data_IF_530922903895
#
_entry.id   IF_530922903895
#
_cell.length_a   1.000
_cell.length_b   1.000
_cell.length_c   1.000
_cell.angle_alpha   90.00
_cell.angle_beta   90.00
_cell.angle_gamma   90.00
#
_symmetry.space_group_name_H-M   'P 1'
#
loop_
_entity.id
_entity.type
_entity.pdbx_description
1 polymer ?
#
# COMPACT_ATOMS: atom_id res chain seq x y z
N UNK A 1 10.74 17.34 12.96
CA UNK A 1 9.40 16.62 13.79
C UNK A 1 9.76 15.29 13.08
N UNK A 2 9.51 14.94 11.79
CA UNK A 2 9.44 13.50 11.08
C UNK A 2 10.81 12.86 11.20
N UNK A 3 12.01 13.31 11.58
CA UNK A 3 13.42 12.62 11.40
C UNK A 3 12.87 12.22 12.92
N UNK A 4 12.46 12.69 13.72
CA UNK A 4 12.37 12.57 15.48
C UNK A 4 11.41 10.90 15.64
N UNK A 5 10.35 11.49 14.71
CA UNK A 5 9.23 10.04 14.56
C UNK A 5 9.84 9.15 13.74
N UNK A 6 10.24 9.10 13.09
CA UNK A 6 11.72 8.05 11.76
C UNK A 6 12.12 7.32 13.16
N UNK A 7 12.53 8.05 13.64
CA UNK A 7 13.58 7.72 14.44
C UNK A 7 13.09 6.78 15.65
N UNK A 8 12.14 7.14 16.14
CA UNK A 8 11.34 6.73 17.31
C UNK A 8 10.45 5.79 16.60
N UNK A 9 10.35 5.26 15.60
CA UNK A 9 9.65 4.12 15.20
C UNK A 9 10.84 3.01 14.47
N UNK A 10 11.74 3.61 14.03
CA UNK A 10 12.92 2.88 13.41
C UNK A 10 13.59 2.18 14.95
N UNK A 11 13.46 3.26 15.98
CA UNK A 11 14.50 2.40 17.22
C UNK A 11 13.57 1.60 18.05
N UNK A 12 12.31 1.98 18.18
CA UNK A 12 11.47 0.74 18.74
C UNK A 12 10.35 -0.32 17.84
N UNK A 13 10.41 0.41 17.15
CA UNK A 13 9.34 -0.60 15.95
C UNK A 13 10.10 -1.65 14.89
N UNK A 14 10.94 -0.77 14.77
CA UNK A 14 11.79 -1.82 13.74
C UNK A 14 12.42 -2.66 14.13
N UNK A 15 13.09 -2.74 15.23
CA UNK A 15 13.47 -3.69 15.80
C UNK A 15 12.48 -4.84 16.48
N UNK A 16 11.41 -4.80 16.96
CA UNK A 16 10.68 -5.30 17.25
C UNK A 16 9.34 -5.87 16.27
N UNK A 17 9.83 -5.14 15.17
CA UNK A 17 9.12 -6.07 13.79
C UNK A 17 10.17 -7.12 13.27
N UNK A 18 9.94 -8.53 14.39
CA UNK A 18 10.53 -9.63 14.22
C UNK A 18 9.41 -10.48 13.09
N UNK A 19 9.44 -10.76 12.15
CA UNK A 19 8.87 -11.81 11.84
C UNK A 19 7.30 -12.02 12.56
N UNK A 20 5.95 -11.58 11.87
CA UNK A 20 4.70 -12.31 12.60
C UNK A 20 5.20 -13.76 13.31
N UNK A 21 5.48 -14.81 12.58
CA UNK A 21 5.76 -15.90 12.97
C UNK A 21 6.49 -15.87 14.36
N UNK A 22 7.58 -14.91 14.37
CA UNK A 22 8.15 -14.90 15.86
C UNK A 22 7.32 -14.18 16.94
N UNK A 23 6.42 -13.10 16.59
CA UNK A 23 6.06 -12.54 17.08
C UNK A 23 4.91 -13.91 18.16
N UNK A 24 4.33 -14.20 17.70
CA UNK A 24 3.42 -15.27 18.57
C UNK A 24 3.92 -16.66 19.05
N UNK A 25 5.94 -16.75 19.30
CA UNK A 25 6.22 -17.56 20.09
C UNK A 25 5.88 -17.54 21.57
N UNK A 26 5.66 -16.31 21.67
CA UNK A 26 5.20 -16.03 23.35
C UNK A 26 4.15 -15.23 23.21
N UNK A 27 2.76 -15.63 24.03
CA UNK A 27 1.33 -15.10 24.16
C UNK A 27 1.22 -13.53 24.47
N UNK A 28 2.28 -13.23 25.66
CA UNK A 28 1.79 -12.10 26.04
C UNK A 28 2.60 -10.79 24.83
N UNK A 29 3.74 -10.88 23.96
CA UNK A 29 4.54 -10.34 23.26
C UNK A 29 3.56 -9.50 22.11
N UNK A 30 2.63 -10.93 21.65
CA UNK A 30 1.57 -10.74 20.56
C UNK A 30 0.53 -9.30 20.91
N UNK A 31 0.30 -10.04 21.75
CA UNK A 31 -0.48 -8.75 22.81
C UNK A 31 0.27 -7.33 22.88
N UNK A 32 1.02 -7.56 23.56
CA UNK A 32 1.58 -6.03 24.12
C UNK A 32 2.19 -5.33 22.77
N UNK A 33 2.52 -5.90 21.67
CA UNK A 33 2.84 -5.36 19.99
C UNK A 33 1.66 -5.07 19.26
N UNK A 34 0.35 -5.61 19.41
CA UNK A 34 -0.40 -5.33 18.98
C UNK A 34 -1.05 -3.80 19.39
N UNK A 35 -1.09 -3.61 21.25
CA UNK A 35 -1.03 -2.70 21.70
C UNK A 35 -0.52 -1.35 21.07
N UNK A 36 0.80 -1.81 21.12
CA UNK A 36 1.83 -0.80 20.75
C UNK A 36 1.59 -0.06 19.59
N UNK A 37 1.32 -1.25 18.54
CA UNK A 37 1.34 -0.71 17.23
C UNK A 37 -0.24 0.22 16.99
N UNK A 38 -1.24 -0.63 17.84
CA UNK A 38 -2.78 0.63 17.44
C UNK A 38 -2.57 1.68 18.15
N UNK A 39 -1.88 2.24 19.40
CA UNK A 39 -1.32 3.40 19.46
C UNK A 39 -0.49 4.36 18.79
N UNK A 40 0.25 3.48 18.13
CA UNK A 40 1.57 3.71 17.16
C UNK A 40 0.82 4.15 16.13
N UNK A 41 -0.59 3.86 15.21
CA UNK A 41 -1.43 4.00 14.28
C UNK A 41 -2.32 5.11 14.60
N UNK A 42 -2.94 5.57 15.88
CA UNK A 42 -3.04 6.22 16.57
C UNK A 42 -2.39 7.94 17.12
N UNK A 43 -0.84 7.59 16.89
CA UNK A 43 -0.22 8.56 17.05
C UNK A 43 0.27 9.59 15.84
N UNK A 44 0.28 8.24 15.02
CA UNK A 44 0.43 8.67 13.41
C UNK A 44 -0.51 9.23 12.31
N UNK A 45 -2.05 8.95 13.18
CA UNK A 45 -3.41 9.52 12.69
C UNK A 45 -3.13 11.09 13.28
N UNK A 46 -2.74 11.17 14.40
CA UNK A 46 -2.44 12.82 14.63
C UNK A 46 -1.59 13.36 14.02
N UNK A 47 -0.38 13.02 13.98
CA UNK A 47 0.55 13.89 12.97
C UNK A 47 0.47 14.13 11.53
N UNK A 48 -0.39 12.96 10.91
CA UNK A 48 -0.98 13.09 9.69
C UNK A 48 -1.74 14.79 9.24
N UNK A 49 -2.27 15.22 10.48
CA UNK A 49 -3.25 16.28 10.31
C UNK A 49 -2.03 17.74 10.43
N UNK A 50 -0.82 17.49 11.27
CA UNK A 50 -0.12 18.29 11.20
C UNK A 50 1.01 18.91 9.94
N UNK A 51 0.39 17.69 9.12
CA UNK A 51 1.97 17.56 7.85
C UNK A 51 1.28 18.35 6.75
N UNK A 52 2.47 19.75 6.11
CA UNK A 52 1.59 21.14 5.78
C UNK A 52 1.96 20.32 4.07
N UNK A 53 2.74 19.15 3.47
CA UNK A 53 2.97 19.30 2.28
C UNK A 53 3.06 17.68 1.83
N UNK A 54 3.16 17.48 0.74
CA UNK A 54 2.98 16.68 -0.43
C UNK A 54 3.62 15.39 -0.22
N UNK A 55 5.26 15.68 -0.06
CA UNK A 55 6.18 15.05 0.43
C UNK A 55 6.03 13.96 1.45
N UNK A 56 6.08 14.96 2.78
CA UNK A 56 5.77 14.01 4.01
C UNK A 56 5.07 13.00 4.31
N UNK A 57 3.93 13.50 3.43
CA UNK A 57 2.44 12.83 3.11
C UNK A 57 2.50 11.31 2.79
N UNK A 58 4.03 11.60 1.07
CA UNK A 58 3.58 10.15 0.59
C UNK A 58 4.92 9.26 1.26
N UNK A 59 5.73 9.86 1.92
CA UNK A 59 6.66 9.29 2.83
C UNK A 59 5.55 8.98 4.20
N UNK A 60 5.04 9.64 4.62
CA UNK A 60 3.86 8.59 5.44
C UNK A 60 3.37 7.66 5.67
N UNK A 61 2.68 7.77 4.26
CA UNK A 61 1.28 7.07 3.86
C UNK A 61 2.56 5.59 3.51
N UNK A 62 3.52 5.41 3.28
CA UNK A 62 4.26 4.29 2.86
C UNK A 62 4.45 3.78 3.83
N UNK A 63 4.81 4.57 4.95
CA UNK A 63 5.20 3.55 6.33
C UNK A 63 3.79 3.48 6.80
N UNK A 64 2.44 3.90 6.86
CA UNK A 64 1.57 3.36 7.48
C UNK A 64 0.73 2.19 6.99
N UNK A 65 1.02 2.04 5.35
CA UNK A 65 1.04 0.99 4.81
C UNK A 65 1.87 -0.38 4.87
N UNK A 66 2.87 -0.15 5.57
CA UNK A 66 3.85 -0.98 5.96
C UNK A 66 2.83 -1.05 7.41
N UNK A 67 2.89 -0.68 7.92
CA UNK A 67 2.34 -0.81 9.82
C UNK A 67 1.22 -1.84 9.62
N UNK A 68 0.37 -1.29 8.78
CA UNK A 68 -0.99 -2.14 8.74
C UNK A 68 -1.16 -3.44 7.74
N UNK A 69 -0.28 -3.08 7.13
CA UNK A 69 -0.06 -4.69 6.35
C UNK A 69 0.34 -5.87 7.62
N UNK A 70 1.27 -5.38 8.54
CA UNK A 70 1.99 -6.18 9.38
C UNK A 70 0.65 -6.57 10.53
N UNK A 71 -0.35 -4.97 11.17
CA UNK A 71 -1.15 -5.49 11.86
C UNK A 71 -2.38 -5.98 11.30
N UNK A 72 -2.88 -5.97 10.42
CA UNK A 72 -3.59 -7.24 9.20
C UNK A 72 -3.36 -8.64 9.70
N UNK A 73 -1.97 -8.93 9.24
CA UNK A 73 -1.43 -10.41 9.48
C UNK A 73 -1.29 -10.63 10.62
N UNK A 74 -0.94 -9.43 12.00
CA UNK A 74 -1.38 -10.32 13.34
C UNK A 74 -2.58 -10.51 13.18
N UNK A 75 -3.84 -9.61 13.26
CA UNK A 75 -5.28 -9.45 13.15
C UNK A 75 -5.46 -11.00 12.51
N UNK A 76 -4.77 -11.46 11.23
CA UNK A 76 -5.31 -13.26 10.75
C UNK A 76 -4.98 -13.46 11.51
N UNK A 77 -3.92 -13.82 12.09
CA UNK A 77 -3.05 -14.53 12.71
C UNK A 77 -3.74 -15.35 13.91
N UNK A 78 -4.64 -14.19 14.79
CA UNK A 78 -5.28 -14.06 16.12
C UNK A 78 -6.52 -14.77 15.64
N UNK A 79 -6.76 -14.76 14.95
CA UNK A 79 -8.17 -14.96 14.70
C UNK A 79 -8.16 -16.56 14.16
N UNK A 80 -7.26 -17.11 14.04
CA UNK A 80 -7.10 -18.52 13.95
C UNK A 80 -7.47 -19.09 15.63
N UNK A 81 -7.26 -18.98 16.59
CA UNK A 81 -7.17 -19.16 17.45
C UNK A 81 -8.51 -18.64 18.58
N UNK A 82 -8.88 -17.29 18.29
CA UNK A 82 -9.85 -16.73 18.56
C UNK A 82 -11.16 -17.02 18.18
N UNK A 83 -12.19 -17.05 19.64
CA UNK A 83 -13.46 -16.91 18.95
C UNK A 83 -14.10 -15.81 18.95
N UNK A 84 -13.39 -14.95 18.74
CA UNK A 84 -13.85 -13.71 18.32
C UNK A 84 -14.78 -13.74 16.41
N UNK A 85 -16.17 -13.35 16.29
CA UNK A 85 -16.84 -13.38 15.46
C UNK A 85 -15.92 -12.64 13.97
N UNK A 86 -15.60 -13.18 12.77
CA UNK A 86 -15.35 -12.47 11.73
C UNK A 86 -15.38 -11.50 11.34
N UNK A 87 -17.13 -11.19 11.48
CA UNK A 87 -17.03 -9.92 11.03
C UNK A 87 -16.90 -8.98 11.99
N UNK A 88 -16.19 -9.01 13.08
CA UNK A 88 -16.24 -7.84 14.09
C UNK A 88 -14.46 -7.68 13.75
N UNK A 89 -13.83 -9.06 13.07
CA UNK A 89 -12.32 -8.37 12.75
C UNK A 89 -12.35 -7.54 11.54
N UNK A 90 -13.46 -8.52 10.55
CA UNK A 90 -13.45 -7.35 9.10
C UNK A 90 -14.03 -6.32 9.40
N UNK A 91 -14.87 -6.05 10.44
CA UNK A 91 -15.33 -4.43 10.38
C UNK A 91 -13.66 -3.69 10.79
N UNK A 92 -13.16 -3.96 12.19
CA UNK A 92 -12.10 -3.44 12.50
C UNK A 92 -10.73 -3.16 11.56
N UNK A 93 -10.65 -4.47 10.73
CA UNK A 93 -9.30 -4.49 9.53
C UNK A 93 -10.22 -3.07 8.48
N UNK A 94 -11.22 -2.96 8.32
CA UNK A 94 -12.15 -2.38 7.36
C UNK A 94 -11.48 -0.99 7.74
N UNK A 95 -12.22 -0.49 8.75
CA UNK A 95 -12.25 0.93 9.51
C UNK A 95 -10.78 0.83 9.52
N UNK A 96 -9.87 0.58 10.12
CA UNK A 96 -8.60 0.61 9.91
C UNK A 96 -7.80 0.96 8.87
N UNK A 97 -8.20 0.39 7.71
CA UNK A 97 -7.59 0.87 6.37
C UNK A 97 -8.23 1.88 5.59
N UNK A 98 -9.62 2.50 5.71
CA UNK A 98 -10.21 3.54 5.91
C UNK A 98 -10.01 4.71 6.33
N UNK A 99 -9.65 4.50 7.95
CA UNK A 99 -9.54 6.01 9.14
C UNK A 99 -7.74 6.17 8.57
N UNK A 100 -6.91 4.92 7.95
CA UNK A 100 -5.92 6.05 7.58
C UNK A 100 -5.23 5.77 6.31
N UNK A 101 -5.55 5.51 5.55
CA UNK A 101 -5.49 5.47 4.29
C UNK A 101 -6.27 5.80 3.19
N UNK A 102 -7.88 5.64 3.19
CA UNK A 102 -8.50 5.43 2.91
C UNK A 102 -10.27 6.64 2.77
N UNK A 103 -9.57 7.64 3.53
CA UNK A 103 -10.29 8.70 3.81
C UNK A 103 -11.82 8.73 3.49
N UNK A 104 -12.40 7.85 4.12
CA UNK A 104 -14.18 7.43 4.17
C UNK A 104 -14.34 7.04 5.35
N UNK A 105 -15.27 7.40 6.17
CA UNK A 105 -15.51 6.90 7.53
C UNK A 105 -16.94 6.02 7.49
N UNK A 106 -16.80 4.89 7.27
CA UNK A 106 -17.75 3.98 7.59
C UNK A 106 -17.89 3.37 8.70
N UNK A 107 -18.65 3.88 9.95
CA UNK A 107 -18.88 3.58 10.72
C UNK A 107 -17.88 3.33 12.02
N UNK A 108 -18.07 3.94 13.06
CA UNK A 108 -17.13 4.41 14.28
C UNK A 108 -17.23 3.59 15.23
N UNK A 109 -18.15 3.10 15.59
CA UNK A 109 -19.12 2.16 16.64
C UNK A 109 -17.82 0.81 17.27
N UNK A 110 -17.17 0.54 16.66
CA UNK A 110 -16.04 -0.66 16.71
C UNK A 110 -15.00 -0.13 16.90
N UNK A 111 -14.36 1.07 16.81
CA UNK A 111 -12.90 1.64 17.34
C UNK A 111 -13.22 1.97 18.47
N UNK A 112 -12.92 1.50 19.45
CA UNK A 112 -13.38 2.46 21.13
C UNK A 112 -12.62 3.43 21.31
N UNK A 113 -11.68 3.86 20.37
CA UNK A 113 -10.72 4.73 20.61
C UNK A 113 -10.50 6.01 20.17
N UNK A 114 -11.32 5.90 18.73
CA UNK A 114 -11.36 7.05 17.77
C UNK A 114 -12.53 8.19 17.59
N UNK A 115 -13.48 8.00 18.83
CA UNK A 115 -14.86 8.66 18.75
C UNK A 115 -14.55 10.00 18.95
N UNK A 116 -13.48 10.91 19.24
CA UNK A 116 -13.08 11.88 19.98
C UNK A 116 -12.19 12.56 18.62
N UNK A 117 -11.52 11.31 17.67
CA UNK A 117 -10.79 12.40 16.82
C UNK A 117 -11.51 12.23 15.43
N UNK A 118 -12.62 11.91 15.04
CA UNK A 118 -13.33 11.39 13.75
C UNK A 118 -14.08 12.44 13.48
N UNK A 119 -14.07 13.92 14.56
CA UNK A 119 -15.16 14.34 13.51
C UNK A 119 -15.02 15.40 12.98
N UNK A 120 -13.69 15.61 12.52
CA UNK A 120 -13.14 16.50 11.71
C UNK A 120 -12.62 15.96 10.11
N UNK A 121 -12.64 15.24 9.54
CA UNK A 121 -12.71 14.14 8.68
C UNK A 121 -14.22 14.14 7.51
N UNK A 122 -14.74 14.57 7.87
CA UNK A 122 -16.24 14.50 7.20
C UNK A 122 -16.00 14.38 5.72
N UNK A 123 -15.03 15.36 5.10
CA UNK A 123 -15.57 15.67 3.82
C UNK A 123 -13.82 15.54 2.46
N UNK A 124 -13.18 14.64 3.05
CA UNK A 124 -11.69 14.44 1.87
C UNK A 124 -12.23 13.61 1.08
N UNK A 125 -11.82 13.63 -0.04
CA UNK A 125 -11.99 12.23 -1.01
C UNK A 125 -11.05 12.13 -1.55
N UNK A 126 -11.57 10.63 -1.53
CA UNK A 126 -10.46 9.28 -1.63
C UNK A 126 -9.33 10.53 -2.61
N UNK A 127 -8.09 11.03 -2.49
CA UNK A 127 -7.06 11.44 -3.01
C UNK A 127 -6.57 10.39 -4.48
N UNK A 128 -5.80 10.40 -5.27
CA UNK A 128 -5.10 9.17 -6.11
C UNK A 128 -4.07 8.45 -4.92
N UNK A 129 -3.08 9.33 -4.61
CA UNK A 129 -2.43 8.63 -3.11
C UNK A 129 -2.98 8.07 -2.28
N UNK A 130 -3.67 8.32 -1.77
CA UNK A 130 -4.74 7.30 -0.59
C UNK A 130 -5.01 6.32 -1.43
N UNK A 131 -5.54 5.92 -2.60
CA UNK A 131 -6.24 4.25 -2.88
C UNK A 131 -4.58 3.81 -3.52
N UNK A 132 -3.76 4.57 -3.99
CA UNK A 132 -2.76 3.78 -4.19
C UNK A 132 -1.88 2.92 -2.68
N UNK A 133 -1.91 3.32 -2.16
CA UNK A 133 -1.29 3.30 -0.38
C UNK A 133 -2.29 1.86 -0.12
N UNK A 134 -3.95 2.47 -0.20
CA UNK A 134 -4.57 1.06 0.43
C UNK A 134 -4.29 0.19 -0.63
N UNK A 135 -4.18 -0.20 -1.87
CA UNK A 135 -4.21 -1.16 -2.71
C UNK A 135 -2.83 -1.61 -2.11
N UNK A 136 -1.43 -1.12 -2.24
CA UNK A 136 0.11 -1.49 -1.97
C UNK A 136 -0.04 -2.11 -0.27
N UNK A 137 -0.89 -1.75 0.49
CA UNK A 137 -1.31 -2.45 1.83
C UNK A 137 -1.84 -3.87 1.90
N UNK A 138 -2.78 -4.39 0.95
CA UNK A 138 -3.02 -5.50 0.81
C UNK A 138 -2.03 -6.01 -0.09
N UNK A 139 -1.20 -5.59 -1.07
CA UNK A 139 -0.40 -6.30 -1.63
C UNK A 139 0.13 -7.15 -0.84
N UNK A 140 0.68 -5.79 0.31
CA UNK A 140 2.17 -6.24 1.51
C UNK A 140 1.84 -7.05 2.37
N UNK A 141 0.39 -7.62 2.70
CA UNK A 141 -0.22 -8.47 3.70
C UNK A 141 0.56 -10.17 3.03
N UNK A 142 1.06 -10.46 4.66
CA UNK A 142 1.97 -11.87 3.77
C UNK A 142 1.03 -13.13 3.98
N UNK A 143 0.07 -13.36 5.04
CA UNK A 143 -0.99 -13.91 5.19
C UNK A 143 -2.31 -13.79 4.09
N UNK A 144 -1.80 -13.59 2.83
CA UNK A 144 -3.20 -13.37 1.77
C UNK A 144 -3.28 -14.64 1.14
N UNK A 145 -4.37 -15.91 2.08
CA UNK A 145 -4.24 -16.72 1.17
C UNK A 145 -4.83 -17.87 2.15
N UNK A 146 -6.12 -18.78 1.75
CA UNK A 146 -7.25 -18.82 1.79
C UNK A 146 -8.14 -19.63 2.91
N UNK A 147 -7.26 -19.65 4.12
CA UNK A 147 -7.94 -20.25 5.59
C UNK A 147 -8.04 -18.78 5.84
N UNK A 148 -7.87 -17.38 5.37
CA UNK A 148 -8.54 -16.23 5.92
C UNK A 148 -9.45 -15.58 4.69
N UNK A 149 -10.17 -16.79 4.12
CA UNK A 149 -11.18 -15.58 3.04
C UNK A 149 -12.29 -15.08 3.78
N UNK A 150 -12.76 -15.66 4.50
CA UNK A 150 -13.98 -15.51 5.17
C UNK A 150 -13.66 -13.71 5.62
N UNK A 151 -12.20 -13.23 6.34
CA UNK A 151 -12.02 -12.34 6.19
C UNK A 151 -11.68 -11.54 5.59
N UNK A 152 -10.17 -11.57 4.54
CA UNK A 152 -10.46 -11.00 3.37
C UNK A 152 -11.60 -11.08 2.23
N UNK A 153 -12.21 -11.47 1.99
CA UNK A 153 -12.76 -11.83 1.12
C UNK A 153 -13.83 -10.75 1.03
N UNK A 154 -14.77 -10.19 2.26
CA UNK A 154 -15.68 -9.01 2.27
C UNK A 154 -14.40 -7.56 2.09
N UNK A 155 -13.54 -7.71 2.76
CA UNK A 155 -12.18 -6.62 3.15
C UNK A 155 -11.85 -6.19 1.42
N UNK A 156 -11.33 -7.67 0.89
CA UNK A 156 -11.35 -6.56 -0.88
C UNK A 156 -12.63 -6.46 -1.89
N UNK A 157 -13.51 -7.38 -1.70
CA UNK A 157 -14.90 -7.06 -2.25
C UNK A 157 -15.11 -5.44 -1.58
N UNK A 158 -15.13 -4.78 -0.68
CA UNK A 158 -15.57 -3.40 -0.35
C UNK A 158 -14.55 -2.30 -1.09
N UNK A 159 -13.33 -3.03 -0.94
CA UNK A 159 -12.07 -1.62 -1.27
C UNK A 159 -12.56 -1.50 -2.89
N UNK A 160 -12.14 -2.70 -4.10
CA UNK A 160 -12.90 -2.63 -5.12
C UNK A 160 -14.09 -1.82 -5.65
N UNK A 161 -15.13 -1.57 -5.00
CA UNK A 161 -16.26 -1.29 -5.19
C UNK A 161 -16.10 0.04 -5.27
N UNK A 162 -15.43 0.32 -4.13
CA UNK A 162 -14.85 1.69 -3.81
C UNK A 162 -14.02 2.70 -4.25
N UNK A 163 -13.11 2.07 -5.21
CA UNK A 163 -12.31 2.25 -6.07
C UNK A 163 -12.64 2.54 -7.54
N UNK A 164 -12.12 3.94 -8.45
CA UNK A 164 -12.47 3.88 -9.48
C UNK A 164 -12.26 2.90 -10.65
N UNK A 165 -13.06 2.69 -11.68
CA UNK A 165 -12.79 1.96 -12.56
C UNK A 165 -11.54 2.69 -13.66
N UNK A 166 -11.39 1.66 -14.63
CA UNK A 166 -10.19 2.25 -15.74
C UNK A 166 -8.75 2.55 -15.36
N UNK A 167 -7.78 2.02 -14.42
CA UNK A 167 -6.96 3.23 -13.59
C UNK A 167 -6.15 3.74 -14.89
N UNK A 168 -5.67 4.81 -14.64
CA UNK A 168 -5.30 6.07 -15.65
C UNK A 168 -3.65 5.67 -15.81
N UNK A 169 -3.20 4.87 -15.03
CA UNK A 169 -1.20 4.64 -15.07
C UNK A 169 -1.37 3.37 -15.31
N UNK A 170 0.23 2.96 -15.77
CA UNK A 170 0.32 1.40 -15.35
C UNK A 170 0.58 1.10 -14.08
N UNK A 171 0.99 1.78 -13.06
CA UNK A 171 1.26 1.28 -11.74
C UNK A 171 -0.09 1.14 -11.35
N UNK A 172 -0.66 1.86 -11.50
CA UNK A 172 -2.43 1.47 -11.19
C UNK A 172 -3.31 0.34 -11.82
N UNK A 173 -2.48 0.39 -12.84
CA UNK A 173 -2.85 -1.43 -13.69
C UNK A 173 -2.65 -2.19 -12.52
N UNK A 174 -1.21 -2.29 -12.69
CA UNK A 174 -0.47 -3.28 -11.81
C UNK A 174 -1.25 -3.55 -10.71
N UNK A 175 -1.33 -2.28 -9.37
CA UNK A 175 -1.82 -2.76 -8.68
C UNK A 175 -3.64 -3.16 -8.44
N UNK A 176 -4.26 -2.84 -9.36
CA UNK A 176 -5.33 -3.66 -9.49
C UNK A 176 -5.45 -5.02 -10.02
N UNK A 177 -4.67 -5.28 -11.18
CA UNK A 177 -3.95 -6.43 -11.44
C UNK A 177 -3.60 -7.49 -10.41
N UNK A 178 -2.82 -6.85 -9.51
CA UNK A 178 -2.31 -7.66 -8.16
C UNK A 178 -3.48 -8.21 -7.37
N UNK A 179 -4.30 -7.08 -6.60
CA UNK A 179 -5.34 -7.09 -5.88
C UNK A 179 -6.44 -8.47 -6.68
N UNK A 180 -6.95 -8.46 -8.12
CA UNK A 180 -7.66 -9.15 -8.34
C UNK A 180 -7.00 -10.82 -8.37
N UNK A 181 -5.85 -10.50 -8.47
CA UNK A 181 -5.13 -11.59 -8.52
C UNK A 181 -4.57 -12.48 -7.07
N UNK A 182 -5.13 -12.01 -6.23
CA UNK A 182 -4.59 -12.23 -5.23
C UNK A 182 -6.13 -12.51 -4.57
N UNK A 183 -7.24 -11.81 -4.79
CA UNK A 183 -7.94 -12.24 -4.92
C UNK A 183 -9.04 -13.49 -5.04
N UNK A 184 -8.51 -13.74 -6.72
CA UNK A 184 -8.75 -15.25 -6.97
C UNK A 184 -8.12 -15.87 -6.57
N UNK A 185 -7.09 -15.64 -5.83
CA UNK A 185 -6.38 -17.05 -4.89
C UNK A 185 -7.04 -17.26 -3.59
N UNK A 186 -7.33 -16.41 -2.43
CA UNK A 186 -7.79 -16.92 -1.74
C UNK A 186 -9.09 -17.43 -1.44
N UNK A 187 -10.10 -17.39 -2.61
CA UNK A 187 -11.12 -17.88 -2.99
C UNK A 187 -10.74 -19.45 -3.35
N UNK A 188 -11.73 -20.29 -3.09
CA UNK A 188 -11.39 -22.04 -3.72
C UNK A 188 -12.52 -21.95 -5.34
N UNK A 189 -13.89 -21.50 -4.99
CA UNK A 189 -15.47 -22.03 -5.59
C UNK A 189 -14.86 -21.23 -7.29
N UNK A 190 -14.85 -22.02 -8.27
CA UNK A 190 -14.81 -21.82 -9.16
C UNK A 190 -15.72 -20.65 -9.92
N UNK A 191 -16.83 -20.75 -9.56
CA UNK A 191 -17.86 -19.80 -10.02
C UNK A 191 -17.25 -18.46 -9.44
N UNK A 192 -17.16 -17.99 -7.86
CA UNK A 192 -16.74 -16.91 -7.45
C UNK A 192 -15.42 -16.37 -8.11
N UNK A 193 -14.03 -17.19 -8.30
CA UNK A 193 -13.37 -16.90 -9.18
C UNK A 193 -13.31 -16.67 -10.87
N UNK A 194 -14.61 -17.09 -11.56
CA UNK A 194 -15.00 -16.35 -13.20
C UNK A 194 -15.67 -15.12 -12.36
N UNK A 195 -16.32 -14.73 -11.59
CA UNK A 195 -17.08 -13.69 -11.42
C UNK A 195 -15.81 -12.33 -10.99
N UNK A 196 -14.85 -12.98 -10.26
CA UNK A 196 -13.61 -11.81 -9.75
C UNK A 196 -13.16 -11.92 -11.19
N UNK A 197 -12.86 -12.85 -12.16
CA UNK A 197 -12.68 -12.54 -13.63
C UNK A 197 -13.06 -12.07 -14.23
N UNK A 198 -14.52 -11.49 -13.91
CA UNK A 198 -15.14 -10.76 -15.04
C UNK A 198 -15.22 -9.40 -14.35
N UNK A 199 -15.14 -9.46 -13.13
CA UNK A 199 -15.10 -8.10 -12.43
C UNK A 199 -13.63 -7.48 -12.97
N UNK A 200 -13.11 -8.11 -13.11
CA UNK A 200 -11.72 -7.35 -13.25
C UNK A 200 -11.70 -6.95 -14.57
N UNK A 201 -11.86 -7.89 -16.02
CA UNK A 201 -11.95 -7.09 -17.10
C UNK A 201 -12.44 -6.29 -17.44
N UNK A 202 -13.76 -5.97 -16.25
CA UNK A 202 -14.71 -4.54 -16.26
C UNK A 202 -13.61 -3.18 -16.30
N UNK A 203 -13.11 -3.68 -14.97
CA UNK A 203 -12.78 -2.60 -14.00
C UNK A 203 -11.31 -2.31 -14.57
N UNK A 204 -10.37 -3.25 -15.21
CA UNK A 204 -9.10 -3.15 -15.68
C UNK A 204 -9.44 -2.73 -17.24
N UNK A 205 -10.80 -2.74 -17.98
CA UNK A 205 -10.38 -2.68 -19.55
C UNK A 205 -9.16 -3.51 -20.32
N UNK A 206 -9.25 -3.85 -21.72
CA UNK A 206 -8.53 -3.99 -22.20
C UNK A 206 -6.39 -3.95 -21.84
N UNK A 207 -5.59 -4.07 -21.73
CA UNK A 207 -4.11 -4.45 -21.58
C UNK A 207 -4.26 -2.42 -22.50
N UNK A 208 -3.75 -1.42 -21.91
CA UNK A 208 -3.39 -0.14 -22.80
C UNK A 208 -2.32 -0.41 -23.72
N UNK A 209 -2.20 -0.33 -25.10
CA UNK A 209 -1.13 0.17 -26.02
C UNK A 209 -0.04 0.79 -26.29
N UNK A 210 -0.75 1.54 -25.54
CA UNK A 210 0.56 2.66 -25.06
C UNK A 210 1.21 2.59 -23.80
N UNK A 211 0.69 1.45 -22.88
CA UNK A 211 1.55 0.57 -21.79
C UNK A 211 2.75 -0.38 -22.44
N UNK A 212 3.65 0.39 -23.67
CA UNK A 212 5.21 -0.18 -23.74
C UNK A 212 6.06 -0.02 -22.44
N UNK A 213 5.80 0.45 -21.28
CA UNK A 213 7.12 0.11 -20.00
C UNK A 213 7.38 -0.79 -20.08
N UNK A 214 8.78 -0.41 -19.68
CA UNK A 214 9.70 -1.90 -19.20
C UNK A 214 9.16 -2.60 -17.53
N UNK A 215 8.28 -1.63 -16.92
CA UNK A 215 7.82 -1.71 -15.57
C UNK A 215 6.49 -3.35 -15.81
N UNK A 216 5.92 -2.86 -16.99
CA UNK A 216 5.08 -4.15 -17.32
C UNK A 216 5.71 -5.53 -17.90
N UNK A 217 6.83 -5.48 -18.51
CA UNK A 217 7.90 -6.42 -19.04
C UNK A 217 8.53 -7.25 -18.00
N UNK A 218 8.99 -6.50 -16.86
CA UNK A 218 9.47 -6.36 -15.55
C UNK A 218 8.89 -7.04 -14.20
N UNK A 219 7.76 -6.43 -14.31
CA UNK A 219 6.81 -6.92 -13.00
C UNK A 219 5.57 -8.04 -13.43
N UNK A 220 5.12 -7.67 -14.44
CA UNK A 220 4.22 -9.18 -14.85
C UNK A 220 4.64 -10.37 -15.56
N UNK A 221 4.37 -11.41 -15.01
CA UNK A 221 4.74 -12.63 -15.79
C UNK A 221 4.56 -12.89 -17.24
N UNK A 222 5.61 -13.13 -17.78
CA UNK A 222 5.52 -13.54 -19.51
C UNK A 222 4.33 -14.54 -19.74
N UNK A 223 3.51 -13.85 -20.72
CA UNK A 223 2.73 -14.75 -21.26
C UNK A 223 3.20 -15.94 -22.66
N UNK A 224 3.42 -17.35 -22.66
CA UNK A 224 3.85 -17.65 -23.89
C UNK A 224 3.01 -16.98 -25.22
N UNK A 225 4.45 -17.62 -26.08
CA UNK A 225 3.84 -15.93 -27.30
C UNK A 225 2.61 -16.53 -28.11
N UNK A 226 2.10 -17.82 -28.36
CA UNK A 226 1.32 -18.50 -28.50
C UNK A 226 -0.54 -17.49 -28.03
N UNK A 227 -0.42 -17.09 -26.97
CA UNK A 227 -1.38 -16.39 -26.32
C UNK A 227 -1.46 -14.77 -26.11
N UNK A 228 -3.19 -14.55 -26.98
CA UNK A 228 -3.22 -12.84 -26.18
C UNK A 228 -2.33 -12.27 -24.83
N UNK A 229 -2.00 -11.68 -24.83
CA UNK A 229 -1.54 -10.64 -23.63
C UNK A 229 -2.60 -9.74 -23.23
N UNK A 230 -3.58 -10.17 -22.87
CA UNK A 230 -5.20 -10.30 -22.28
C UNK A 230 -5.26 -10.07 -20.79
N UNK A 231 -5.91 -9.25 -20.31
CA UNK A 231 -5.90 -9.26 -19.15
C UNK A 231 -6.71 -10.31 -18.25
N UNK A 232 -7.56 -11.18 -19.08
CA UNK A 232 -8.07 -12.72 -18.38
C UNK A 232 -6.67 -13.61 -18.28
N UNK A 233 -6.21 -13.97 -19.45
CA UNK A 233 -5.21 -15.08 -19.82
C UNK A 233 -4.24 -14.62 -18.93
N UNK A 234 -3.58 -13.13 -18.05
CA UNK A 234 -2.44 -12.92 -16.92
C UNK A 234 -3.61 -13.28 -16.16
N UNK A 235 -4.15 -13.11 -15.72
CA UNK A 235 -5.46 -13.31 -14.19
C UNK A 235 -5.38 -14.80 -14.38
N UNK A 236 -5.40 -15.81 -15.46
CA UNK A 236 -5.45 -17.42 -15.12
C UNK A 236 -4.28 -17.84 -15.34
N UNK A 237 -3.14 -17.22 -15.59
CA UNK A 237 -2.01 -18.16 -15.76
C UNK A 237 -1.31 -18.16 -14.51
N UNK A 238 -0.66 -19.25 -14.58
CA UNK A 238 -0.07 -19.66 -13.10
C UNK A 238 1.71 -19.00 -12.99
N UNK A 239 1.64 -18.63 -11.78
CA UNK A 239 2.70 -17.63 -11.72
C UNK A 239 2.59 -17.50 -10.08
N UNK A 240 4.25 -17.20 -9.74
CA UNK A 240 4.16 -17.17 -8.03
C UNK A 240 4.36 -15.55 -7.94
N UNK A 241 2.92 -15.37 -7.36
CA UNK A 241 1.99 -13.94 -6.86
C UNK A 241 2.97 -13.52 -6.46
N UNK A 242 3.32 -14.26 -5.50
CA UNK A 242 3.87 -13.10 -3.83
C UNK A 242 5.28 -12.93 -4.25
N UNK A 243 6.29 -13.69 -5.39
CA UNK A 243 7.49 -12.80 -5.55
C UNK A 243 7.26 -11.52 -6.67
N UNK A 244 5.99 -11.87 -7.29
CA UNK A 244 6.08 -10.77 -8.26
C UNK A 244 5.22 -9.18 -7.41
N UNK A 245 4.47 -9.92 -6.35
CA UNK A 245 4.10 -8.94 -5.38
C UNK A 245 5.69 -7.72 -4.80
N UNK A 246 6.69 -8.60 -4.60
CA UNK A 246 7.53 -8.16 -3.93
C UNK A 246 8.64 -7.26 -4.91
N UNK A 247 8.59 -7.87 -6.16
CA UNK A 247 8.85 -7.26 -7.00
C UNK A 247 8.45 -5.80 -7.41
N UNK A 248 7.00 -6.01 -7.07
CA UNK A 248 6.55 -4.37 -7.52
C UNK A 248 6.69 -3.85 -6.39
N UNK A 249 6.76 -3.86 -5.38
CA UNK A 249 6.65 -3.13 -4.08
C UNK A 249 8.16 -2.86 -4.14
N UNK A 250 9.16 -3.40 -4.41
CA UNK A 250 10.48 -2.77 -4.27
C UNK A 250 10.83 -1.57 -5.53
N UNK A 251 9.78 -2.23 -6.89
CA UNK A 251 10.30 -1.37 -7.94
C UNK A 251 9.26 0.30 -7.65
N UNK A 252 8.18 0.28 -6.63
CA UNK A 252 7.43 1.57 -6.23
C UNK A 252 8.33 2.42 -4.99
N UNK A 253 9.35 1.61 -4.50
CA UNK A 253 10.13 2.45 -3.02
C UNK A 253 11.26 3.52 -3.91
N UNK A 254 11.96 2.10 -4.97
CA UNK A 254 13.08 2.72 -6.19
C UNK A 254 12.26 4.22 -6.80
N UNK A 255 10.94 3.95 -7.65
CA UNK A 255 10.43 5.26 -8.25
C UNK A 255 10.09 6.06 -7.36
N UNK A 256 9.79 6.18 -6.74
CA UNK A 256 9.56 7.18 -5.74
C UNK A 256 10.86 7.87 -4.92
N UNK A 257 11.80 7.06 -5.26
CA UNK A 257 13.45 7.89 -4.43
C UNK A 257 13.85 8.52 -5.91
N UNK A 258 13.75 8.08 -6.86
CA UNK A 258 13.92 8.19 -8.21
C UNK A 258 14.07 9.77 -8.61
N UNK A 259 12.76 10.16 -8.84
CA UNK A 259 12.11 11.27 -8.80
C UNK A 259 12.48 12.89 -8.15
N UNK A 260 13.22 12.71 -6.87
CA UNK A 260 14.26 13.58 -6.43
C UNK A 260 15.52 13.92 -5.85
N UNK A 261 16.50 12.99 -6.50
CA UNK A 261 17.58 13.40 -6.66
C UNK A 261 18.30 14.41 -7.72
N UNK A 262 17.67 14.86 -9.06
CA UNK A 262 17.67 16.08 -9.49
C UNK A 262 17.60 17.22 -9.04
N UNK A 263 17.93 17.70 -7.61
CA UNK A 263 17.25 18.97 -6.95
C UNK A 263 18.75 19.28 -5.71
N UNK A 264 20.27 18.93 -6.61
CA UNK A 264 21.52 19.87 -5.71
C UNK A 264 22.66 19.23 -6.87
N UNK A 265 23.00 19.83 -8.09
CA UNK A 265 24.12 20.47 -8.59
C UNK A 265 24.45 20.95 -9.41
N UNK A 266 24.16 22.32 -8.84
CA UNK A 266 24.61 23.75 -10.01
C UNK A 266 25.58 24.42 -8.97
N UNK A 267 26.69 24.19 -8.98
CA UNK A 267 28.10 25.19 -8.45
C UNK A 267 29.07 25.63 -9.13
N UNK A 268 28.27 26.32 -9.59
CA UNK A 268 29.04 27.39 -9.71
C UNK A 268 30.96 26.79 -10.81
N UNK A 269 30.97 27.16 -12.04
CA UNK A 269 32.49 27.47 -12.92
C UNK A 269 32.21 28.91 -13.12
N UNK A 270 32.40 30.08 -12.05
CA UNK A 270 32.62 31.50 -12.56
C UNK A 270 34.06 31.36 -12.28
N UNK A 271 34.39 31.22 -14.09
CA UNK A 271 36.16 32.06 -14.34
C UNK A 271 36.15 33.25 -13.86
N UNK A 272 36.98 33.78 -13.10
CA UNK A 272 37.75 34.76 -12.63
C UNK A 272 39.11 35.00 -13.68
N UNK A 273 38.85 35.45 -15.31
CA UNK A 273 39.98 35.99 -15.48
C UNK A 273 40.12 37.48 -14.96
N UNK A 274 41.44 37.96 -13.85
CA UNK A 274 41.59 39.03 -14.13
C UNK A 274 42.80 39.54 -15.12
N UNK A 275 42.68 40.65 -15.89
CA UNK A 275 43.73 41.22 -16.45
C UNK A 275 42.91 42.26 -17.12
N UNK A 276 43.31 43.47 -16.18
CA UNK A 276 43.11 44.92 -17.20
C UNK A 276 43.62 44.93 -17.91
N UNK A 277 43.36 45.81 -19.29
CA UNK A 277 44.00 46.35 -19.87
C UNK A 277 44.65 47.41 -19.38
N UNK A 278 46.30 47.76 -20.09
CA UNK A 278 47.37 48.56 -19.68
C UNK A 278 46.89 49.53 -20.72
N UNK A 279 46.55 51.25 -20.11
CA UNK A 279 46.95 52.12 -20.53
C UNK A 279 46.96 52.45 -22.40
N UNK A 280 45.82 53.41 -23.07
CA UNK A 280 46.19 54.77 -23.12
C UNK A 280 44.42 55.59 -23.44
N UNK A 281 45.01 56.60 -22.44
CA UNK A 281 44.54 57.85 -23.11
C UNK A 281 45.31 59.22 -23.01
N UNK A 282 45.35 59.92 -24.28
CA UNK A 282 45.72 61.20 -24.13
C UNK A 282 44.24 62.28 -23.79
#
# INVERSE_FOLDING_TARGET
MLRKIKKASENNLLTEIVSVNECYTKPSRASKLKDSISETLLLFLYIYRELSEDHDRFSYLNYMSDLLAFYIDMELKASRKSKEDHDKICGRITSCLYVYLGMKIIDTSRIKHCDIILKRNLYMPLSEHSVEHLLDTLIKIQFMCRSYHHILDPIITKIIRDIPIHPESSIMYIRYFFIYRLWRKINENVAVKNQITAAAMVSLGPLPSTFSSSILEDVLPKVPKNQPNSTKTLLQHKFNIKKHCEMFAQYCRKSGESVYQDGTSIDSSSRINSNTLSLCKR
#
